data_IF_537993151055
#
_entry.id   IF_537993151055
#
_cell.length_a   1.000
_cell.length_b   1.000
_cell.length_c   1.000
_cell.angle_alpha   90.00
_cell.angle_beta   90.00
_cell.angle_gamma   90.00
#
_symmetry.space_group_name_H-M   'P 1'
#
loop_
_entity.id
_entity.type
_entity.pdbx_description
1 polymer ?
#
# COMPACT_ATOMS: atom_id res chain seq x y z
N UNK A 1 -0.68 -15.43 -34.19
CA UNK A 1 -0.97 -15.50 -32.61
C UNK A 1 -1.51 -14.41 -32.39
N UNK A 2 -2.59 -14.47 -31.49
CA UNK A 2 -3.18 -14.07 -30.89
C UNK A 2 -2.85 -13.11 -29.78
N UNK A 3 -2.49 -11.95 -29.41
CA UNK A 3 -2.02 -11.48 -28.09
C UNK A 3 -3.04 -11.29 -27.95
N UNK A 4 -3.58 -12.34 -26.67
CA UNK A 4 -4.43 -11.96 -25.71
C UNK A 4 -4.55 -9.79 -25.09
N UNK A 5 -5.44 -9.53 -25.36
CA UNK A 5 -5.30 -8.10 -24.75
C UNK A 5 -4.90 -8.28 -23.01
N UNK A 6 -3.76 -7.54 -23.08
CA UNK A 6 -2.67 -8.08 -21.43
C UNK A 6 -3.60 -7.48 -20.57
N UNK A 7 -4.45 -8.27 -19.82
CA UNK A 7 -5.59 -7.93 -18.82
C UNK A 7 -4.68 -8.52 -17.74
N UNK A 8 -4.14 -7.40 -16.51
CA UNK A 8 -3.63 -7.67 -15.22
C UNK A 8 -4.43 -7.53 -14.07
N UNK A 9 -4.82 -8.69 -13.26
CA UNK A 9 -5.42 -9.03 -12.10
C UNK A 9 -4.70 -7.82 -11.12
N UNK A 10 -5.35 -6.94 -10.79
CA UNK A 10 -5.58 -5.38 -9.51
C UNK A 10 -6.27 -5.97 -8.83
N UNK A 11 -5.52 -5.24 -7.88
CA UNK A 11 -6.10 -5.00 -6.34
C UNK A 11 -6.35 -3.35 -6.27
N UNK A 12 -7.63 -3.13 -5.83
CA UNK A 12 -8.10 -1.75 -5.56
C UNK A 12 -8.05 -1.83 -4.08
N UNK A 13 -7.51 -1.01 -3.42
CA UNK A 13 -6.55 -0.88 -2.37
C UNK A 13 -7.72 0.31 -0.85
N UNK A 14 -8.58 0.09 -0.45
CA UNK A 14 -9.35 1.58 0.08
C UNK A 14 -8.68 2.04 1.13
N UNK A 15 -8.15 3.28 0.83
CA UNK A 15 -7.79 4.00 1.96
C UNK A 15 -8.67 5.02 2.27
N UNK A 16 -8.51 6.12 3.15
CA UNK A 16 -9.54 7.30 3.47
C UNK A 16 -9.29 8.24 2.39
N UNK A 17 -10.41 8.34 1.92
CA UNK A 17 -10.27 9.64 0.59
C UNK A 17 -9.57 9.14 -0.50
N UNK A 18 -9.31 8.23 -0.76
CA UNK A 18 -8.14 7.31 -2.04
C UNK A 18 -8.07 5.78 -1.86
N UNK A 19 -7.87 5.42 -3.00
CA UNK A 19 -7.62 4.11 -3.46
C UNK A 19 -6.61 3.97 -3.87
N UNK A 20 -6.03 2.73 -3.89
CA UNK A 20 -4.51 2.10 -4.58
C UNK A 20 -4.73 1.25 -5.08
N UNK A 21 -4.10 1.26 -6.21
CA UNK A 21 -4.18 -0.27 -7.41
C UNK A 21 -2.87 -0.47 -7.50
N UNK A 22 -3.04 -1.90 -7.17
CA UNK A 22 -1.69 -2.97 -7.39
C UNK A 22 -1.79 -3.55 -7.83
N UNK A 23 -1.15 -4.23 -8.80
CA UNK A 23 -0.62 -5.78 -9.00
C UNK A 23 -1.39 -6.60 -8.13
N UNK A 24 -2.37 -7.57 -8.25
CA UNK A 24 -2.26 -8.85 -7.51
C UNK A 24 -1.24 -9.57 -6.93
N UNK A 25 0.04 -9.63 -7.82
CA UNK A 25 1.11 -10.71 -7.77
C UNK A 25 2.02 -10.01 -6.41
N UNK A 26 1.34 -8.69 -6.64
CA UNK A 26 2.66 -7.60 -5.01
C UNK A 26 2.15 -8.17 -3.80
N UNK A 27 0.70 -8.45 -3.96
CA UNK A 27 0.17 -8.82 -2.22
C UNK A 27 0.33 -10.67 -1.87
N UNK A 28 1.00 -10.33 -0.58
CA UNK A 28 1.14 -11.80 -0.52
C UNK A 28 0.40 -12.19 0.42
N UNK A 29 -1.03 -11.50 1.11
CA UNK A 29 -1.89 -11.63 2.00
C UNK A 29 -2.56 -10.51 2.85
N UNK A 30 -3.87 -10.45 2.73
CA UNK A 30 -4.69 -9.65 3.31
C UNK A 30 -5.12 -10.29 4.94
N UNK A 31 -4.73 -9.73 5.91
CA UNK A 31 -5.12 -10.04 6.97
C UNK A 31 -6.39 -9.47 8.00
N UNK A 32 -6.42 -9.98 8.72
CA UNK A 32 -7.52 -8.99 9.96
C UNK A 32 -6.51 -8.07 10.45
N UNK A 33 -7.05 -7.10 11.06
CA UNK A 33 -6.14 -5.89 11.66
C UNK A 33 -5.66 -6.53 13.10
N UNK A 34 -4.39 -6.65 13.70
CA UNK A 34 -3.66 -6.62 14.72
C UNK A 34 -2.95 -5.32 15.04
N UNK A 35 -3.11 -5.09 15.96
CA UNK A 35 -2.39 -3.68 16.95
C UNK A 35 -0.50 -4.15 16.74
N UNK A 36 -0.22 -3.44 15.75
CA UNK A 36 1.37 -3.83 15.50
C UNK A 36 2.41 -2.98 16.64
N UNK A 37 2.94 -3.77 17.03
CA UNK A 37 3.80 -3.66 18.44
C UNK A 37 5.09 -2.45 17.89
N UNK A 38 5.30 -1.48 18.35
CA UNK A 38 6.16 -0.51 17.95
C UNK A 38 6.59 -0.03 19.53
N UNK A 39 8.28 0.17 19.22
CA UNK A 39 9.24 -0.01 20.21
C UNK A 39 8.45 1.48 21.06
N UNK A 40 8.62 1.92 22.15
CA UNK A 40 8.37 2.91 22.56
C UNK A 40 9.89 3.51 23.41
N UNK A 41 11.10 2.87 23.58
CA UNK A 41 12.02 3.39 23.06
C UNK A 41 12.65 4.99 21.99
N UNK A 42 12.09 4.69 21.29
CA UNK A 42 12.59 5.30 19.77
C UNK A 42 11.25 6.14 19.81
N UNK A 43 11.33 7.78 20.32
CA UNK A 43 10.44 8.57 20.34
C UNK A 43 10.54 8.76 18.61
N UNK A 44 11.72 8.56 18.01
CA UNK A 44 11.85 9.24 16.67
C UNK A 44 11.33 8.42 15.38
N UNK A 45 11.15 7.63 15.57
CA UNK A 45 10.15 7.21 14.77
C UNK A 45 8.91 7.56 13.73
N UNK A 46 8.97 7.92 13.14
CA UNK A 46 7.42 8.62 12.18
C UNK A 46 6.17 7.91 12.53
N UNK A 47 5.33 8.59 12.48
CA UNK A 47 3.50 8.48 13.00
C UNK A 47 3.19 7.36 12.19
N UNK A 48 3.70 7.47 10.71
CA UNK A 48 3.20 6.59 9.50
C UNK A 48 3.21 5.08 9.62
N UNK A 49 5.02 5.08 10.50
CA UNK A 49 5.29 3.74 11.30
C UNK A 49 4.29 2.98 12.04
N UNK A 50 4.10 1.95 12.14
CA UNK A 50 2.75 1.66 12.67
C UNK A 50 3.21 0.94 14.16
N UNK A 51 4.41 0.12 13.35
CA UNK A 51 5.14 -0.45 14.13
C UNK A 51 5.26 -2.17 13.60
N UNK A 52 5.35 -3.60 13.95
CA UNK A 52 5.57 -4.40 13.34
C UNK A 52 4.29 -5.21 13.89
N UNK A 53 4.29 -6.65 13.07
CA UNK A 53 3.25 -7.53 13.16
C UNK A 53 3.55 -8.72 13.32
N UNK A 54 3.32 -9.70 13.79
CA UNK A 54 3.85 -11.58 13.18
C UNK A 54 3.14 -11.79 12.13
N UNK A 55 3.88 -12.27 11.07
CA UNK A 55 2.80 -12.93 10.14
C UNK A 55 4.11 -13.77 9.26
N UNK A 56 3.67 -15.03 9.15
CA UNK A 56 4.19 -16.15 8.85
C UNK A 56 5.50 -16.41 9.37
N UNK A 57 5.80 -16.20 10.56
CA UNK A 57 7.38 -16.37 11.59
C UNK A 57 8.27 -15.10 11.44
N UNK A 58 7.41 -14.31 10.93
CA UNK A 58 8.48 -12.72 10.53
C UNK A 58 7.89 -11.55 11.45
N UNK A 59 8.82 -10.87 11.67
CA UNK A 59 8.14 -9.65 11.82
C UNK A 59 7.87 -8.22 11.31
N UNK A 60 6.87 -8.34 10.49
CA UNK A 60 6.58 -7.55 9.39
C UNK A 60 6.64 -5.94 9.81
N UNK A 61 7.10 -4.91 9.15
CA UNK A 61 6.98 -3.89 9.80
C UNK A 61 5.34 -3.15 8.92
N UNK A 62 4.82 -2.55 9.54
CA UNK A 62 3.30 -2.04 9.05
C UNK A 62 3.24 -0.62 9.04
N UNK A 63 2.96 -0.25 7.54
CA UNK A 63 2.81 1.53 7.66
C UNK A 63 1.21 2.29 7.22
N UNK A 64 1.16 3.50 7.49
CA UNK A 64 0.07 4.07 7.60
C UNK A 64 0.21 4.72 5.92
N UNK A 65 -0.13 4.30 4.87
CA UNK A 65 -0.25 5.40 3.42
C UNK A 65 -0.80 6.98 3.64
N UNK A 66 -1.91 7.14 4.78
CA UNK A 66 -2.70 8.04 4.98
C UNK A 66 -1.55 9.03 5.89
N UNK A 67 -0.69 8.57 6.55
CA UNK A 67 0.12 8.96 7.73
C UNK A 67 1.16 9.01 6.69
N UNK A 68 1.66 8.55 5.78
CA UNK A 68 2.60 9.39 4.80
C UNK A 68 2.68 10.07 3.93
N UNK A 69 1.15 10.49 3.77
CA UNK A 69 0.41 11.27 2.76
C UNK A 69 0.46 12.51 3.74
N UNK A 70 0.60 12.66 5.11
CA UNK A 70 0.90 14.18 6.00
C UNK A 70 -1.19 14.01 6.54
N UNK A 71 -1.68 12.79 6.44
CA UNK A 71 -2.88 13.01 7.10
C UNK A 71 -3.17 12.22 8.29
N UNK A 72 -3.93 12.45 9.05
CA UNK A 72 -3.92 11.68 10.17
C UNK A 72 -4.27 10.14 10.07
N UNK A 73 -3.46 9.65 10.68
CA UNK A 73 -3.58 8.20 10.89
C UNK A 73 -5.09 7.18 11.25
N UNK A 74 -5.60 6.39 10.74
CA UNK A 74 -7.23 6.65 10.83
C UNK A 74 -6.94 5.19 11.81
N UNK A 75 -8.38 5.68 12.77
CA UNK A 75 -8.22 4.81 13.68
C UNK A 75 -8.99 3.33 13.39
N UNK A 76 -8.83 2.55 13.95
CA UNK A 76 -9.03 1.02 13.57
C UNK A 76 -11.09 1.00 13.87
N UNK A 77 -11.38 0.63 13.14
CA UNK A 77 -12.69 -0.05 12.77
C UNK A 77 -12.48 -1.52 12.21
N UNK A 78 -13.64 -2.20 12.52
CA UNK A 78 -14.34 -3.65 12.21
C UNK A 78 -13.88 -3.69 10.73
N UNK A 79 -13.94 -2.69 9.71
CA UNK A 79 -13.54 -3.39 8.35
C UNK A 79 -11.75 -2.91 8.35
N UNK A 80 -11.00 -2.37 9.20
CA UNK A 80 -9.59 -1.98 8.70
C UNK A 80 -9.13 -3.88 8.64
N UNK A 81 -8.29 -3.48 7.46
CA UNK A 81 -7.43 -4.60 7.25
C UNK A 81 -6.03 -4.26 6.99
N UNK A 82 -4.93 -5.78 7.09
CA UNK A 82 -3.30 -5.40 6.80
C UNK A 82 -3.23 -5.94 5.93
N UNK A 83 -2.70 -5.16 4.86
CA UNK A 83 -2.16 -6.26 3.40
C UNK A 83 -1.19 -6.21 3.48
N UNK A 84 -0.74 -7.28 3.54
CA UNK A 84 0.91 -7.81 3.66
C UNK A 84 1.41 -7.66 1.95
N UNK A 85 2.17 -7.09 1.76
CA UNK A 85 3.28 -7.04 0.50
C UNK A 85 4.36 -7.56 0.35
N UNK A 86 4.86 -7.92 -0.91
CA UNK A 86 6.08 -8.51 -1.00
C UNK A 86 6.83 -7.49 -1.70
N UNK A 87 8.47 -7.13 -0.58
CA UNK A 87 9.27 -6.37 -1.41
C UNK A 87 9.61 -6.63 -2.43
N UNK A 88 9.41 -5.74 -3.26
CA UNK A 88 9.97 -5.55 -4.96
C UNK A 88 11.50 -5.42 -5.09
N UNK A 89 11.91 -4.41 -4.30
CA UNK A 89 13.81 -4.72 -4.27
C UNK A 89 14.33 -5.31 -3.22
N UNK A 90 15.34 -4.62 -3.24
CA UNK A 90 16.04 -6.01 -2.38
C UNK A 90 16.43 -4.80 -1.02
N UNK A 91 16.23 -3.80 -0.85
CA UNK A 91 15.92 -2.53 0.36
C UNK A 91 15.93 -3.59 1.47
N UNK A 92 14.69 -3.82 1.80
CA UNK A 92 14.03 -4.87 3.16
C UNK A 92 14.47 -6.32 2.70
N UNK A 93 15.33 -6.39 4.18
CA UNK A 93 16.33 -7.95 4.33
C UNK A 93 15.02 -8.83 4.89
N UNK A 94 13.74 -8.28 5.36
CA UNK A 94 12.79 -9.14 5.67
C UNK A 94 11.74 -9.34 4.37
N UNK A 95 11.77 -8.76 3.27
CA UNK A 95 11.36 -8.67 1.83
C UNK A 95 9.53 -8.96 2.31
N UNK A 96 8.87 -8.58 3.25
CA UNK A 96 7.67 -7.81 3.25
C UNK A 96 7.41 -6.80 3.91
N UNK A 97 6.51 -5.74 3.81
CA UNK A 97 5.81 -5.06 4.45
C UNK A 97 3.83 -4.92 4.40
N UNK A 98 3.46 -4.37 5.98
CA UNK A 98 2.16 -4.26 5.66
C UNK A 98 1.70 -2.80 5.72
N UNK A 99 0.58 -2.78 5.26
CA UNK A 99 -0.05 -1.67 5.03
C UNK A 99 -1.45 -1.59 5.90
N UNK A 100 -2.07 -0.61 6.55
CA UNK A 100 -3.52 -0.79 7.06
C UNK A 100 -4.13 -0.24 6.19
N UNK A 101 -5.40 -0.76 5.93
CA UNK A 101 -6.24 -0.46 5.10
C UNK A 101 -7.86 -0.12 5.57
N UNK A 102 -8.49 0.44 4.94
CA UNK A 102 -9.59 1.22 5.39
C UNK A 102 -11.01 -0.37 5.19
N UNK A 103 -10.38 -1.03 4.52
CA UNK A 103 -11.73 -2.54 4.14
C UNK A 103 -10.93 -3.04 3.48
N UNK A 104 -11.78 -4.09 2.61
CA UNK A 104 -10.94 -5.62 1.91
C UNK A 104 -11.24 -4.74 0.64
N UNK A 105 -9.34 -4.89 0.26
CA UNK A 105 -9.08 -4.72 -1.34
C UNK A 105 -10.16 -5.44 -2.23
N UNK A 106 -10.56 -4.97 -3.22
CA UNK A 106 -11.63 -5.38 -4.01
C UNK A 106 -10.89 -6.05 -5.29
N UNK A 107 -10.55 -6.96 -5.83
CA UNK A 107 -10.32 -7.64 -6.90
C UNK A 107 -10.88 -6.85 -8.26
N UNK A 108 -10.01 -6.40 -9.37
CA UNK A 108 -10.99 -5.90 -10.44
C UNK A 108 -9.25 -6.11 -11.49
N UNK A 109 -10.28 -6.84 -12.55
CA UNK A 109 -9.11 -6.82 -13.92
C UNK A 109 -8.88 -5.32 -14.43
N UNK A 110 -8.05 -5.42 -15.15
CA UNK A 110 -7.49 -3.98 -15.58
C UNK A 110 -6.56 -4.06 -17.31
N UNK A 111 -7.00 -3.09 -17.88
CA UNK A 111 -6.38 -3.21 -19.75
C UNK A 111 -6.25 -1.84 -19.87
N UNK A 112 -5.49 -1.94 -21.11
CA UNK A 112 -5.74 -0.56 -21.64
C UNK A 112 -6.50 0.03 -22.15
N UNK A 113 -7.49 -0.29 -22.36
CA UNK A 113 -9.71 -0.36 -22.48
C UNK A 113 -9.77 0.28 -21.35
N UNK A 114 -9.46 0.03 -19.87
CA UNK A 114 -10.48 0.47 -18.71
C UNK A 114 -9.65 1.14 -17.92
N UNK A 115 -8.40 1.13 -18.24
CA UNK A 115 -7.26 1.66 -17.17
C UNK A 115 -6.66 3.53 -18.37
N UNK A 116 -6.41 4.09 -17.76
CA UNK A 116 -5.26 5.32 -18.38
C UNK A 116 -4.91 6.40 -17.00
N UNK A 117 -4.38 7.24 -18.20
CA UNK A 117 -3.48 7.75 -17.06
C UNK A 117 -4.40 8.81 -16.50
N UNK A 118 -4.39 9.77 -15.79
CA UNK A 118 -5.31 10.96 -15.12
C UNK A 118 -4.31 12.07 -15.16
N UNK A 119 -4.60 13.37 -15.63
CA UNK A 119 -3.60 14.11 -15.80
C UNK A 119 -4.22 15.33 -15.06
N UNK A 120 -5.83 15.50 -14.47
CA UNK A 120 -6.34 16.37 -14.46
C UNK A 120 -6.43 16.44 -12.82
N UNK A 121 -6.19 15.29 -12.79
CA UNK A 121 -6.32 15.14 -10.76
C UNK A 121 -4.94 14.76 -10.21
N UNK A 122 -4.37 15.94 -10.14
CA UNK A 122 -2.92 15.57 -9.10
C UNK A 122 -2.94 15.21 -7.92
N UNK A 123 -1.63 14.74 -7.14
CA UNK A 123 -1.92 14.08 -5.93
C UNK A 123 -0.84 15.08 -5.36
N UNK A 124 -1.01 15.24 -3.74
CA UNK A 124 0.19 15.98 -2.93
C UNK A 124 1.49 15.55 -3.58
N UNK A 125 2.74 16.45 -3.76
CA UNK A 125 4.15 16.46 -3.98
C UNK A 125 4.44 16.06 -2.36
N UNK A 126 5.50 15.24 -3.06
CA UNK A 126 6.03 14.04 -1.93
C UNK A 126 5.22 13.21 -1.43
N UNK A 127 4.38 12.55 -1.77
CA UNK A 127 3.41 11.66 -1.58
C UNK A 127 4.52 10.33 -2.62
N UNK A 128 4.60 8.98 -2.21
CA UNK A 128 5.18 7.89 -2.68
C UNK A 128 4.69 7.40 -3.62
N UNK A 129 3.97 8.07 -4.50
CA UNK A 129 3.06 7.72 -5.53
C UNK A 129 3.59 7.84 -7.08
N UNK A 130 3.84 7.13 -8.36
CA UNK A 130 3.94 7.13 -8.95
C UNK A 130 3.10 7.41 -10.26
N UNK A 131 1.91 7.62 -10.26
CA UNK A 131 0.58 8.27 -11.10
C UNK A 131 -0.35 7.93 -10.40
N UNK A 132 -1.37 9.32 -10.74
CA UNK A 132 -2.84 8.95 -10.54
C UNK A 132 -3.47 8.53 -11.80
N UNK A 133 -4.36 7.41 -12.00
CA UNK A 133 -5.02 6.60 -13.07
C UNK A 133 -6.15 6.89 -13.10
N UNK A 134 -7.00 6.58 -14.62
CA UNK A 134 -8.56 6.80 -14.56
C UNK A 134 -8.94 5.57 -15.13
N UNK A 135 -9.89 4.67 -14.29
CA UNK A 135 -11.10 4.06 -14.21
C UNK A 135 -12.53 4.69 -14.68
N UNK A 136 -13.48 3.63 -14.74
CA UNK A 136 -14.70 4.29 -15.50
C UNK A 136 -15.63 5.23 -14.47
N UNK A 137 -15.34 5.09 -12.86
CA UNK A 137 -15.94 5.69 -11.94
C UNK A 137 -15.00 6.31 -10.78
N UNK A 138 -13.78 5.93 -11.15
CA UNK A 138 -12.58 6.54 -10.26
C UNK A 138 -11.27 6.54 -10.59
N UNK A 139 -10.23 7.30 -9.59
CA UNK A 139 -9.04 7.69 -9.99
C UNK A 139 -7.84 7.23 -9.35
N UNK A 140 -8.02 5.82 -8.75
CA UNK A 140 -6.85 5.28 -8.35
C UNK A 140 -5.41 5.55 -8.55
N UNK A 141 -4.88 5.47 -7.04
CA UNK A 141 -3.10 5.97 -7.14
C UNK A 141 -2.68 4.97 -7.45
N UNK A 142 -1.29 4.96 -8.56
CA UNK A 142 -0.48 3.63 -8.47
C UNK A 142 1.03 3.99 -7.24
N UNK A 143 0.60 3.68 -6.41
CA UNK A 143 1.76 3.39 -5.26
C UNK A 143 3.01 3.16 -6.11
N UNK A 144 4.31 3.94 -5.39
CA UNK A 144 5.28 3.42 -5.68
C UNK A 144 5.70 2.76 -4.64
N UNK A 145 5.80 1.59 -4.57
CA UNK A 145 6.32 0.63 -3.74
C UNK A 145 7.72 0.40 -3.42
N UNK A 146 8.63 0.55 -4.36
CA UNK A 146 10.28 0.89 -3.81
C UNK A 146 10.73 1.89 -3.18
N UNK A 147 9.62 3.00 -3.39
CA UNK A 147 9.95 4.23 -2.51
C UNK A 147 9.42 3.71 -0.78
N UNK A 148 8.45 3.05 -1.15
CA UNK A 148 8.04 3.16 0.22
C UNK A 148 8.78 2.18 1.29
N UNK A 149 9.52 1.14 0.43
CA UNK A 149 10.60 0.08 0.72
C UNK A 149 11.98 0.81 1.02
N UNK A 150 12.40 1.54 0.27
CA UNK A 150 13.32 2.81 0.88
C UNK A 150 13.09 2.92 1.85
N UNK A 151 11.80 3.67 2.28
CA UNK A 151 11.40 4.95 3.61
C UNK A 151 11.60 4.14 4.74
N UNK A 152 11.18 2.39 4.72
CA UNK A 152 10.93 1.59 5.32
C UNK A 152 12.68 1.42 6.18
N UNK A 153 13.34 1.17 5.08
CA UNK A 153 14.28 0.76 5.08
C UNK A 153 15.46 1.49 5.63
N UNK A 154 15.34 2.88 5.91
CA UNK A 154 16.09 4.04 6.42
C UNK A 154 15.44 4.03 7.49
N UNK A 155 14.63 3.25 8.02
CA UNK A 155 13.72 3.64 10.07
C UNK A 155 15.36 2.84 10.75
N UNK A 156 15.34 3.49 12.03
CA UNK A 156 16.48 3.01 13.17
C UNK A 156 15.65 1.85 12.87
N UNK A 157 16.56 0.84 13.34
CA UNK A 157 16.51 -0.39 14.31
C UNK A 157 15.65 -0.67 15.22
#
# INVERSE_FOLDING_TARGET
>A
MTSEPDELYSLLIPLDGERLLVPRVCVAEVIMFRDPERSRENDQLPSWFLGRVEWSGRRVPVISFEGISGEEVQNRTGRTRIVVFHAIGDDLKIGYFGMITQGFPQLVRVNGDVLSLESERPWPEGQPVLCRTRMINEYPLIPDMERLEAMLAGLPA
#
